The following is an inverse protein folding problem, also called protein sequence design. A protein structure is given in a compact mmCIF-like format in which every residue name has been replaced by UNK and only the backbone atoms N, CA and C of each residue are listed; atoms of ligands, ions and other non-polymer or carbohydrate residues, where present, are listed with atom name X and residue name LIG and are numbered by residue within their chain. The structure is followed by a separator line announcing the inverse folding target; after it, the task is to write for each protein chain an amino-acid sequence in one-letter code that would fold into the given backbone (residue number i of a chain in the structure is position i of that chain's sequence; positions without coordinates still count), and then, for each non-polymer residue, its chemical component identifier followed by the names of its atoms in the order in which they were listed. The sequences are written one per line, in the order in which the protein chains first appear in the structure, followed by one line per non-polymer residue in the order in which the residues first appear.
data_IF_057182425231
#
_entry.id   IF_057182425231
#
_cell.length_a   1.000
_cell.length_b   1.000
_cell.length_c   1.000
_cell.angle_alpha   90.00
_cell.angle_beta   90.00
_cell.angle_gamma   90.00
#
_symmetry.space_group_name_H-M   'P 1'
#
loop_
_entity.id
_entity.type
_entity.pdbx_description
1 polymer ?
#
# COMPACT_ATOMS: atom_id res chain seq x y z
N UNK A 1 48.93 -7.93 -22.78
CA UNK A 1 48.95 -6.86 -21.52
C UNK A 1 47.76 -5.57 -22.18
N UNK A 2 47.22 -5.44 -20.58
CA UNK A 2 47.41 -5.24 -19.49
C UNK A 2 46.77 -5.97 -18.42
N UNK A 3 47.04 -6.58 -17.34
CA UNK A 3 46.17 -6.33 -16.16
C UNK A 3 45.98 -5.52 -15.76
N UNK A 4 44.49 -5.57 -14.63
CA UNK A 4 44.19 -4.06 -13.66
C UNK A 4 43.56 -5.12 -12.46
N UNK A 5 45.27 -4.95 -11.56
CA UNK A 5 45.04 -5.16 -9.93
C UNK A 5 44.34 -4.01 -9.03
N UNK A 6 43.40 -4.45 -8.69
CA UNK A 6 42.77 -3.26 -7.72
C UNK A 6 42.74 -3.85 -6.16
N UNK A 7 43.72 -3.22 -5.78
CA UNK A 7 44.04 -3.43 -4.68
C UNK A 7 43.61 -2.56 -3.38
N UNK A 8 42.99 -3.50 -2.75
CA UNK A 8 42.50 -3.62 -1.30
C UNK A 8 42.94 -2.77 -0.54
N UNK A 9 42.72 -1.77 0.55
CA UNK A 9 43.59 -1.52 1.53
C UNK A 9 43.14 -2.01 2.98
N UNK A 10 45.06 -2.67 3.75
CA UNK A 10 44.42 -3.08 4.83
C UNK A 10 44.42 -2.73 6.11
N UNK A 11 43.19 -2.91 6.78
CA UNK A 11 42.63 -2.24 8.08
C UNK A 11 42.85 -3.01 8.84
N UNK A 12 44.34 -2.30 9.69
CA UNK A 12 44.66 -2.70 11.47
C UNK A 12 44.19 -1.69 12.22
N UNK A 13 43.38 -2.39 13.03
CA UNK A 13 43.55 -1.55 14.02
C UNK A 13 42.97 -2.51 15.58
N UNK A 14 44.42 -2.14 16.98
CA UNK A 14 43.98 -2.52 17.64
C UNK A 14 43.11 -1.98 19.04
N UNK A 15 42.53 -2.12 20.05
CA UNK A 15 41.88 -1.26 21.09
C UNK A 15 40.56 -2.21 21.39
N UNK A 16 40.16 -2.33 22.69
CA UNK A 16 40.69 -2.39 24.08
C UNK A 16 39.66 -3.07 25.21
N UNK A 17 39.65 -3.45 26.23
CA UNK A 17 39.65 -4.39 26.95
C UNK A 17 38.16 -4.36 27.61
N UNK A 18 37.63 -5.76 27.47
CA UNK A 18 36.31 -5.29 28.16
C UNK A 18 36.22 -4.95 29.54
N UNK A 19 35.26 -4.53 30.18
CA UNK A 19 35.09 -4.23 31.76
C UNK A 19 33.49 -4.04 32.09
N UNK A 20 32.88 -4.55 33.01
CA UNK A 20 31.56 -4.98 33.20
C UNK A 20 30.87 -3.36 34.29
N UNK A 21 29.40 -3.93 33.91
CA UNK A 21 28.76 -3.87 35.18
C UNK A 21 27.82 -2.29 36.13
N UNK A 22 26.62 -2.24 35.82
CA UNK A 22 25.64 -1.67 36.90
C UNK A 22 25.75 0.14 36.38
N UNK A 23 24.30 -0.23 36.18
CA UNK A 23 23.08 0.89 36.58
C UNK A 23 21.58 1.47 36.27
N UNK A 24 20.96 0.40 37.39
CA UNK A 24 19.88 0.55 37.22
C UNK A 24 18.88 1.98 37.39
N UNK A 25 18.38 2.28 36.45
CA UNK A 25 17.46 3.49 36.47
C UNK A 25 16.44 3.38 35.45
N UNK A 26 15.20 3.07 36.35
CA UNK A 26 13.85 2.76 35.95
C UNK A 26 13.36 4.14 35.91
N UNK A 27 13.04 4.62 34.40
CA UNK A 27 12.53 5.52 33.96
C UNK A 27 11.39 5.74 32.96
N UNK A 28 10.21 5.35 33.27
CA UNK A 28 8.83 5.45 32.37
C UNK A 28 8.77 5.58 30.52
N UNK A 29 8.24 4.85 29.98
CA UNK A 29 8.40 5.40 28.66
C UNK A 29 7.70 6.54 28.51
N UNK A 30 8.07 6.98 27.17
CA UNK A 30 7.37 8.44 27.00
C UNK A 30 5.83 8.08 26.53
N UNK A 31 5.19 8.62 27.29
CA UNK A 31 3.83 8.94 26.85
C UNK A 31 3.51 9.73 25.39
N UNK A 32 3.27 8.85 24.35
CA UNK A 32 3.11 9.47 23.40
C UNK A 32 1.28 10.17 23.70
N UNK A 33 1.63 11.56 23.87
CA UNK A 33 0.30 12.25 23.65
C UNK A 33 -0.35 12.56 21.94
N UNK A 34 -1.15 11.79 21.85
CA UNK A 34 -1.78 12.03 20.45
C UNK A 34 -2.73 13.24 20.91
N UNK A 35 -2.49 14.05 19.86
CA UNK A 35 -2.74 15.31 19.95
C UNK A 35 -3.82 15.06 18.92
N UNK A 36 -5.25 14.71 19.70
CA UNK A 36 -6.54 14.93 19.05
C UNK A 36 -6.56 15.95 18.09
N UNK A 37 -6.25 15.90 17.02
CA UNK A 37 -7.61 16.62 16.09
C UNK A 37 -8.60 15.96 15.84
N UNK A 38 -9.75 16.33 16.53
CA UNK A 38 -11.03 15.80 15.93
C UNK A 38 -11.35 16.32 15.73
N UNK A 39 -11.31 16.07 13.82
CA UNK A 39 -11.81 16.02 13.13
C UNK A 39 -13.26 15.35 13.15
N UNK A 40 -14.20 15.46 12.99
CA UNK A 40 -16.24 14.71 12.69
C UNK A 40 -15.48 13.48 12.25
N UNK A 41 -15.17 12.70 12.57
CA UNK A 41 -14.55 11.35 11.65
C UNK A 41 -16.45 10.58 11.25
N UNK A 42 -17.03 11.49 9.71
CA UNK A 42 -17.97 11.37 9.56
C UNK A 42 -17.64 9.96 9.25
N UNK A 43 -18.49 8.68 9.96
CA UNK A 43 -17.65 6.89 9.49
C UNK A 43 -18.15 6.54 8.12
N UNK A 44 -17.34 7.16 7.23
CA UNK A 44 -17.51 6.54 6.03
C UNK A 44 -17.32 4.85 5.85
N UNK A 45 -18.20 3.91 5.23
CA UNK A 45 -18.07 2.93 5.48
C UNK A 45 -17.78 2.54 3.77
N UNK A 46 -17.61 3.71 2.60
CA UNK A 46 -17.03 3.24 1.62
C UNK A 46 -16.13 4.52 1.17
N UNK A 47 -15.23 4.12 0.32
CA UNK A 47 -13.99 4.91 -0.32
C UNK A 47 -15.11 5.65 -1.10
N UNK A 48 -15.13 6.71 -1.45
CA UNK A 48 -15.60 7.63 -2.42
C UNK A 48 -14.89 7.72 -3.41
N UNK A 49 -14.91 7.63 -4.51
CA UNK A 49 -14.03 7.99 -5.83
C UNK A 49 -14.66 9.36 -6.29
N UNK A 50 -13.99 10.17 -7.39
CA UNK A 50 -13.83 11.41 -7.71
C UNK A 50 -15.34 11.38 -8.71
N UNK A 51 -15.77 10.32 -9.03
CA UNK A 51 -16.94 10.00 -9.89
C UNK A 51 -18.00 9.50 -9.24
N UNK A 52 -18.17 10.04 -8.11
CA UNK A 52 -19.20 9.31 -6.99
C UNK A 52 -19.25 7.90 -7.01
N UNK A 53 -18.75 6.83 -7.53
CA UNK A 53 -18.66 5.57 -6.96
C UNK A 53 -18.14 5.31 -5.62
N UNK A 54 -19.00 4.88 -4.80
CA UNK A 54 -18.36 4.07 -3.65
C UNK A 54 -18.14 2.33 -3.57
N UNK A 55 -16.87 2.87 -3.53
CA UNK A 55 -15.89 1.21 -3.32
C UNK A 55 -15.80 0.45 -2.07
N UNK A 56 -16.07 -0.38 -2.03
CA UNK A 56 -15.56 -0.95 -0.47
C UNK A 56 -14.03 -0.42 0.06
N UNK A 57 -14.21 0.47 1.40
CA UNK A 57 -13.03 1.19 1.98
C UNK A 57 -12.58 -0.14 2.84
N UNK A 58 -11.09 0.19 2.60
CA UNK A 58 -10.10 -1.11 4.03
C UNK A 58 -10.33 -0.84 5.20
N UNK A 59 -10.24 -1.74 5.66
CA UNK A 59 -10.75 -2.43 7.17
C UNK A 59 -12.51 -1.74 7.38
N UNK A 60 -13.29 -1.58 6.54
CA UNK A 60 -14.55 -1.71 6.90
C UNK A 60 -16.00 -2.06 5.57
N UNK A 61 -15.15 -3.35 5.49
CA UNK A 61 -15.68 -4.33 4.26
C UNK A 61 -16.91 -4.96 4.21
N UNK A 62 -18.05 -4.96 5.45
CA UNK A 62 -18.82 -5.73 5.84
C UNK A 62 -19.98 -6.24 4.67
N UNK A 63 -20.07 -5.72 3.69
CA UNK A 63 -20.88 -6.06 2.81
C UNK A 63 -19.95 -6.36 1.42
N UNK A 64 -18.58 -6.50 1.57
CA UNK A 64 -17.63 -7.12 0.67
C UNK A 64 -17.86 -8.73 0.13
N UNK A 65 -17.89 -9.23 -1.01
CA UNK A 65 -17.80 -10.63 -1.12
C UNK A 65 -16.70 -11.50 -0.63
N UNK A 66 -17.13 -12.51 0.28
CA UNK A 66 -15.13 -13.07 -0.03
C UNK A 66 -14.60 -13.11 -1.05
N UNK A 67 -13.10 -12.74 -0.68
CA UNK A 67 -11.80 -13.24 -1.38
C UNK A 67 -10.95 -13.32 -1.41
N UNK A 68 -9.90 -12.52 -2.43
CA UNK A 68 -8.59 -11.90 -2.16
C UNK A 68 -8.79 -10.35 -2.47
N UNK A 69 -8.38 -9.73 -1.37
CA UNK A 69 -7.89 -8.33 -2.15
C UNK A 69 -6.93 -7.11 -1.90
N UNK A 70 -6.64 -6.17 -2.67
CA UNK A 70 -5.85 -5.55 -2.15
C UNK A 70 -6.13 -3.88 -1.64
N UNK A 71 -5.62 -3.86 -0.16
CA UNK A 71 -6.07 -2.67 0.40
C UNK A 71 -4.98 -1.89 0.41
N UNK A 72 -5.20 -0.73 0.09
CA UNK A 72 -4.74 0.71 -0.30
C UNK A 72 -4.47 1.48 0.96
N UNK A 73 -3.64 1.96 1.54
CA UNK A 73 -2.94 2.55 2.61
C UNK A 73 -1.86 4.39 2.61
N UNK A 74 -1.74 4.59 3.73
CA UNK A 74 -1.04 5.92 3.57
C UNK A 74 -1.42 6.51 2.44
N UNK A 75 -3.06 7.18 2.23
CA UNK A 75 -3.17 7.70 0.98
C UNK A 75 -3.27 9.59 1.42
N UNK A 76 -3.02 9.96 0.28
CA UNK A 76 -2.47 11.54 -0.06
C UNK A 76 -3.22 12.04 -1.03
N UNK A 77 -3.77 13.21 -1.05
CA UNK A 77 -4.29 14.31 -2.14
C UNK A 77 -3.19 14.59 -3.35
N UNK A 78 -1.86 14.96 -2.99
CA UNK A 78 -0.92 15.20 -3.78
C UNK A 78 0.40 14.40 -3.36
N UNK A 79 1.41 14.19 -4.24
CA UNK A 79 2.60 13.43 -4.05
C UNK A 79 3.73 14.26 -3.02
N UNK A 80 3.63 15.46 -3.26
CA UNK A 80 4.40 16.59 -2.56
C UNK A 80 4.50 17.07 -0.91
N UNK A 81 2.83 16.23 -0.68
CA UNK A 81 2.13 16.71 0.75
C UNK A 81 2.77 15.50 1.45
N UNK A 82 3.29 16.16 2.67
CA UNK A 82 3.71 15.45 3.95
C UNK A 82 2.22 14.49 4.24
N UNK A 83 2.58 13.39 4.71
CA UNK A 83 1.87 12.34 5.10
C UNK A 83 1.28 12.92 7.04
N UNK A 84 0.09 13.66 6.66
CA UNK A 84 -0.61 13.79 8.07
C UNK A 84 -0.96 12.42 8.74
N UNK A 85 0.27 12.48 9.99
CA UNK A 85 0.02 10.76 10.62
C UNK A 85 0.51 10.04 9.90
N UNK A 86 -0.35 8.77 9.67
CA UNK A 86 -0.38 7.62 8.83
C UNK A 86 -1.31 8.04 7.40
N UNK A 87 -1.79 9.41 7.18
CA UNK A 87 -2.63 9.57 5.89
C UNK A 87 -4.39 8.56 5.98
N UNK A 88 -4.94 8.67 4.92
CA UNK A 88 -6.30 8.14 5.02
C UNK A 88 -6.44 6.89 4.58
N UNK A 89 -7.36 5.83 4.85
CA UNK A 89 -7.69 4.56 4.08
C UNK A 89 -7.60 4.83 2.61
N UNK A 90 -7.25 3.80 2.04
CA UNK A 90 -7.94 4.10 0.43
C UNK A 90 -9.14 2.76 0.14
N UNK A 91 -9.63 2.36 -0.83
CA UNK A 91 -10.25 1.19 -1.44
C UNK A 91 -9.91 -0.06 -0.81
N UNK A 92 -10.45 -1.19 -0.79
CA UNK A 92 -10.19 -2.51 -0.98
C UNK A 92 -10.13 -3.31 -2.40
N UNK A 93 -9.71 -3.17 -3.07
CA UNK A 93 -9.78 -3.69 -4.44
C UNK A 93 -9.84 -4.97 -4.83
N UNK A 94 -11.16 -5.51 -5.23
CA UNK A 94 -11.20 -7.11 -5.32
C UNK A 94 -12.66 -7.58 -5.09
N UNK A 95 -12.80 -8.36 -5.40
CA UNK A 95 -12.43 -9.97 -5.28
C UNK A 95 -11.28 -9.80 -6.38
N UNK A 96 -10.19 -10.40 -6.12
CA UNK A 96 -9.12 -10.79 -6.95
C UNK A 96 -8.73 -12.37 -7.13
N UNK A 97 -8.24 -12.92 -8.37
CA UNK A 97 -7.89 -14.04 -8.71
C UNK A 97 -6.27 -14.12 -7.92
N UNK A 98 -5.57 -12.91 -7.99
CA UNK A 98 -4.11 -13.26 -7.89
C UNK A 98 -4.01 -11.44 -7.69
N UNK A 99 -2.83 -11.26 -7.40
CA UNK A 99 -2.13 -9.81 -7.26
C UNK A 99 -0.56 -9.70 -7.04
N UNK A 100 0.05 -9.10 -8.13
CA UNK A 100 1.77 -9.48 -8.26
C UNK A 100 2.17 -7.82 -8.58
N UNK A 101 2.74 -7.68 -7.73
CA UNK A 101 3.90 -6.51 -7.61
C UNK A 101 5.57 -7.45 -8.42
N UNK A 102 5.73 -6.20 -9.52
CA UNK A 102 6.85 -6.61 -10.19
C UNK A 102 8.01 -5.36 -10.58
N UNK A 103 9.01 -5.34 -10.21
CA UNK A 103 9.93 -4.67 -10.14
C UNK A 103 10.03 -3.52 -9.29
N UNK A 104 9.18 -3.07 -8.24
CA UNK A 104 8.85 -2.25 -7.50
C UNK A 104 8.34 -1.26 -8.68
N UNK A 105 8.03 -1.42 -9.60
CA UNK A 105 7.25 -0.47 -11.26
C UNK A 105 5.47 -1.18 -11.01
N UNK A 106 5.73 -1.94 -11.20
CA UNK A 106 4.28 -2.47 -11.70
C UNK A 106 3.51 -3.31 -10.74
N UNK A 107 1.71 -3.40 -10.56
CA UNK A 107 0.75 -4.26 -10.04
C UNK A 107 0.13 -4.23 -11.52
N UNK A 108 0.15 -6.09 -11.28
CA UNK A 108 -0.71 -6.99 -12.24
C UNK A 108 -1.94 -7.67 -11.14
N UNK A 109 -3.06 -7.19 -11.77
CA UNK A 109 -4.27 -7.96 -11.18
C UNK A 109 -5.33 -8.45 -11.77
N UNK A 110 -5.33 -9.83 -11.55
CA UNK A 110 -6.61 -10.14 -11.80
C UNK A 110 -7.63 -10.05 -11.04
N UNK A 111 -8.88 -9.79 -11.98
CA UNK A 111 -10.15 -9.82 -11.16
C UNK A 111 -10.74 -11.14 -11.17
N UNK A 112 -11.22 -11.70 -9.91
CA UNK A 112 -12.38 -13.18 -10.13
C UNK A 112 -13.41 -12.62 -11.02
N UNK A 113 -14.15 -12.04 -11.25
CA UNK A 113 -15.11 -11.52 -12.06
C UNK A 113 -14.62 -10.02 -13.46
N UNK A 114 -14.77 -10.46 -14.76
CA UNK A 114 -14.66 -8.97 -15.52
C UNK A 114 -15.39 -7.91 -15.22
N UNK A 115 -16.98 -7.70 -14.79
CA UNK A 115 -17.63 -7.09 -14.15
C UNK A 115 -17.36 -6.00 -12.81
N UNK A 116 -16.37 -6.83 -12.39
CA UNK A 116 -15.83 -6.44 -10.62
C UNK A 116 -14.81 -5.58 -11.21
N UNK A 117 -13.74 -5.43 -12.21
CA UNK A 117 -12.93 -5.03 -12.64
C UNK A 117 -13.06 -3.37 -13.22
N UNK A 118 -14.43 -3.49 -13.65
CA UNK A 118 -14.87 -2.08 -14.40
C UNK A 118 -15.67 -1.18 -13.05
N UNK A 119 -15.86 -2.38 -12.40
CA UNK A 119 -16.51 -1.51 -10.73
C UNK A 119 -14.67 -0.77 -10.29
N UNK A 120 -13.84 -0.72 -10.77
CA UNK A 120 -12.71 -0.23 -10.00
C UNK A 120 -11.77 0.90 -10.52
N UNK A 121 -11.89 0.40 -12.35
CA UNK A 121 -11.21 0.82 -13.58
C UNK A 121 -12.54 0.60 -14.37
N UNK A 122 -13.44 1.81 -14.36
CA UNK A 122 -13.97 2.34 -15.76
C UNK A 122 -13.64 2.32 -16.77
N UNK A 123 -13.28 1.85 -17.75
CA UNK A 123 -13.06 2.43 -19.14
C UNK A 123 -13.60 4.03 -19.49
N UNK A 124 -12.24 4.78 -19.65
CA UNK A 124 -12.35 6.08 -19.92
C UNK A 124 -14.02 6.32 -20.92
N UNK A 125 -14.81 6.95 -20.72
CA UNK A 125 -15.84 7.46 -21.61
C UNK A 125 -14.96 7.55 -23.58
N UNK A 126 -15.69 7.40 -24.30
CA UNK A 126 -14.90 7.05 -25.48
C UNK A 126 -13.91 7.92 -26.45
N UNK A 127 -14.21 9.43 -25.48
CA UNK A 127 -13.14 9.73 -25.70
C UNK A 127 -11.93 10.39 -25.41
N UNK A 128 -11.47 8.99 -24.77
CA UNK A 128 -9.95 8.94 -24.49
C UNK A 128 -9.53 7.67 -24.90
N UNK A 129 -8.60 7.60 -25.62
CA UNK A 129 -8.26 6.10 -26.60
C UNK A 129 -8.37 4.71 -25.95
N UNK A 130 -8.22 3.48 -26.71
CA UNK A 130 -7.98 2.38 -26.03
C UNK A 130 -6.82 2.32 -26.23
N UNK A 131 -5.96 2.08 -24.62
CA UNK A 131 -4.79 1.17 -24.62
C UNK A 131 -4.29 1.19 -23.04
N UNK A 132 -5.30 1.94 -22.22
CA UNK A 132 -4.49 1.32 -20.60
C UNK A 132 -4.67 0.42 -19.63
N UNK A 133 -5.06 -0.34 -19.86
CA UNK A 133 -5.56 -1.34 -18.89
C UNK A 133 -5.31 -2.83 -18.89
N UNK A 134 -5.33 -3.12 -20.05
CA UNK A 134 -5.19 -4.63 -20.11
C UNK A 134 -3.83 -5.18 -20.63
N UNK A 135 -2.88 -6.06 -19.34
CA UNK A 135 -1.53 -6.73 -19.64
C UNK A 135 -2.29 -8.19 -20.16
N UNK A 136 -1.36 -8.63 -20.93
CA UNK A 136 -0.96 -9.59 -21.92
C UNK A 136 -2.01 -10.69 -21.31
N UNK A 137 -2.60 -11.16 -20.04
CA UNK A 137 -3.28 -12.30 -19.30
C UNK A 137 -4.64 -11.45 -18.95
N UNK A 138 -4.75 -10.48 -19.11
CA UNK A 138 -6.35 -10.18 -18.96
C UNK A 138 -6.55 -9.07 -17.38
N UNK A 139 -5.06 -8.81 -17.30
CA UNK A 139 -4.62 -8.14 -16.11
C UNK A 139 -5.17 -6.74 -15.86
N UNK A 140 -5.31 -6.01 -15.05
CA UNK A 140 -5.05 -4.58 -14.69
C UNK A 140 -3.75 -4.31 -13.97
N UNK A 141 -3.20 -3.36 -15.13
CA UNK A 141 -1.78 -2.94 -14.70
C UNK A 141 -1.73 -1.40 -14.03
N UNK A 142 -1.31 -1.57 -12.88
CA UNK A 142 -0.69 -0.10 -12.44
C UNK A 142 0.31 0.10 -12.26
N UNK A 143 0.69 1.24 -12.36
CA UNK A 143 2.38 1.74 -12.46
C UNK A 143 2.50 2.56 -11.22
N UNK A 144 3.46 1.93 -10.46
CA UNK A 144 3.96 2.40 -8.80
C UNK A 144 4.63 3.96 -9.37
N UNK A 145 4.18 5.07 -8.94
CA UNK A 145 4.96 6.19 -9.09
C UNK A 145 5.46 6.88 -7.74
N UNK A 146 6.63 7.20 -7.65
CA UNK A 146 7.77 7.51 -6.38
C UNK A 146 7.08 6.48 -5.53
N UNK A 147 7.12 5.13 -5.38
CA UNK A 147 6.75 4.50 -4.49
C UNK A 147 5.40 4.35 -3.96
N UNK A 148 4.53 5.07 -4.66
CA UNK A 148 2.56 5.05 -4.60
C UNK A 148 2.29 4.34 -5.89
N UNK A 149 0.93 3.85 -5.27
CA UNK A 149 -0.19 3.40 -5.98
C UNK A 149 -0.70 4.31 -6.61
N UNK A 150 -1.00 4.86 -7.61
CA UNK A 150 -1.97 6.22 -8.26
C UNK A 150 -3.50 5.41 -8.04
N UNK A 151 -4.63 6.09 -7.21
CA UNK A 151 -5.92 5.37 -7.55
C UNK A 151 -6.73 6.98 -7.49
N UNK A 152 -7.44 6.81 -8.82
CA UNK A 152 -8.77 7.75 -8.19
C UNK A 152 -8.20 9.60 -8.03
N UNK A 153 -6.68 9.57 -8.86
CA UNK A 153 -6.00 10.94 -8.81
C UNK A 153 -5.66 11.11 -7.25
N UNK A 154 -5.49 10.25 -6.10
CA UNK A 154 -5.10 10.20 -5.41
C UNK A 154 -3.53 9.23 -5.10
N UNK A 155 -2.85 9.38 -3.94
CA UNK A 155 -1.95 8.47 -4.04
C UNK A 155 -1.54 7.86 -2.91
N UNK A 156 -1.35 6.22 -2.89
CA UNK A 156 -1.32 5.34 -1.95
C UNK A 156 0.20 4.83 -1.58
N UNK A 157 0.90 4.87 -0.37
CA UNK A 157 1.93 4.99 0.02
C UNK A 157 2.29 3.99 0.81
N UNK A 158 1.31 2.79 0.86
CA UNK A 158 1.44 0.87 1.18
C UNK A 158 0.30 0.62 1.01
N UNK A 159 0.58 -0.44 1.01
CA UNK A 159 -0.63 -1.92 0.28
C UNK A 159 -0.22 -2.95 0.60
N UNK A 160 -1.00 -3.92 1.00
CA UNK A 160 -1.28 -5.17 1.37
C UNK A 160 -2.09 -5.93 0.56
N UNK A 161 -2.03 -7.38 0.71
CA UNK A 161 -2.91 -8.10 0.14
C UNK A 161 -3.36 -9.01 0.93
N UNK A 162 -4.72 -9.42 1.34
CA UNK A 162 -5.76 -9.80 2.44
C UNK A 162 -6.54 -10.78 1.82
N UNK A 163 -6.98 -11.81 2.13
CA UNK A 163 -8.04 -12.58 2.22
C UNK A 163 -9.09 -11.98 3.26
N UNK A 164 -10.56 -11.49 2.86
CA UNK A 164 -11.85 -10.78 3.44
C UNK A 164 -12.91 -12.20 3.50
N UNK A 165 -13.05 -12.66 4.71
CA UNK A 165 -14.38 -13.59 4.35
C UNK A 165 -14.66 -13.83 5.95
N UNK A 166 -15.14 -14.79 6.50
CA UNK A 166 -15.84 -15.24 7.84
C UNK A 166 -14.53 -15.66 8.48
N UNK A 167 -14.20 -15.42 9.93
CA UNK A 167 -13.19 -16.01 10.63
C UNK A 167 -13.09 -17.82 10.43
N UNK A 168 -12.26 -17.80 10.37
CA UNK A 168 -12.21 -19.52 10.17
C UNK A 168 -12.24 -20.09 11.86
N UNK A 169 -13.66 -20.53 12.08
CA UNK A 169 -13.45 -21.30 13.65
C UNK A 169 -12.62 -22.02 13.72
N UNK A 170 -11.34 -21.54 14.19
CA UNK A 170 -10.05 -22.88 14.67
C UNK A 170 -10.96 -23.73 15.60
N UNK A 171 -11.16 -25.20 15.12
CA UNK A 171 -11.54 -26.54 15.73
C UNK A 171 -10.84 -26.75 16.38
#
# INVERSE_FOLDING_TARGET
MASFFLQLPDASSPRGAHTALQGDLATVPPRVSALRDAHPSIDHVHFLCRDDRALPLYGKMKDAPHGLYLGLLHGRNQLDTPLGGLGYPGPAIGPLCHVRTAYAAHLYLRFADPATSRLFFPAPSEAEGEDALIGVQDEVVIDIVNSTIPYDGRFFGDWMVFYHGDPIEEQ
#
